data_IF_067745681505
#
_entry.id   IF_067745681505
#
_cell.length_a   1.000
_cell.length_b   1.000
_cell.length_c   1.000
_cell.angle_alpha   90.00
_cell.angle_beta   90.00
_cell.angle_gamma   90.00
#
_symmetry.space_group_name_H-M   'P 1'
#
loop_
_entity.id
_entity.type
_entity.pdbx_description
1 polymer ?
#
# COMPACT_ATOMS: atom_id res chain seq x y z
N UNK A 1 -4.76 -8.09 16.69
CA UNK A 1 -6.22 -8.35 17.20
C UNK A 1 -6.86 -7.35 18.10
N UNK A 2 -6.17 -6.04 18.39
CA UNK A 2 -6.99 -5.11 18.57
C UNK A 2 -7.48 -3.92 17.45
N UNK A 3 -7.00 -4.27 16.45
CA UNK A 3 -7.66 -3.25 14.85
C UNK A 3 -9.38 -3.67 14.64
N UNK A 4 -10.09 -4.75 15.13
CA UNK A 4 -11.05 -4.74 14.61
C UNK A 4 -12.23 -4.29 15.27
N UNK A 5 -12.15 -3.41 15.97
CA UNK A 5 -13.04 -2.69 16.36
C UNK A 5 -13.04 -1.66 16.71
N UNK A 6 -12.90 -1.37 14.51
CA UNK A 6 -13.78 -0.28 13.91
C UNK A 6 -13.95 -1.16 13.09
N UNK A 7 -14.59 -2.46 12.73
CA UNK A 7 -15.65 -2.76 11.99
C UNK A 7 -16.98 -2.85 12.49
N UNK A 8 -18.21 -2.56 11.99
CA UNK A 8 -19.61 -2.82 12.18
C UNK A 8 -19.84 -4.08 11.24
N UNK A 9 -21.18 -4.45 11.89
CA UNK A 9 -22.23 -5.49 11.44
C UNK A 9 -22.38 -4.73 9.66
N UNK A 10 -21.75 -5.48 8.91
CA UNK A 10 -21.81 -5.37 7.29
C UNK A 10 -20.68 -4.64 7.08
N UNK A 11 -19.61 -4.50 7.26
CA UNK A 11 -18.07 -4.17 7.42
C UNK A 11 -17.48 -5.35 6.86
N UNK A 12 -16.47 -5.44 5.67
CA UNK A 12 -15.38 -6.46 5.65
C UNK A 12 -14.38 -5.51 5.92
N UNK A 13 -13.25 -6.28 6.74
CA UNK A 13 -11.76 -6.02 7.01
C UNK A 13 -10.98 -6.33 5.93
N UNK A 14 -10.23 -6.13 5.33
CA UNK A 14 -9.54 -6.13 3.96
C UNK A 14 -7.85 -6.34 4.58
N UNK A 15 -6.63 -6.86 4.30
CA UNK A 15 -5.38 -6.39 4.87
C UNK A 15 -4.88 -6.32 3.41
N UNK A 16 -4.61 -5.22 2.70
CA UNK A 16 -4.08 -4.83 1.67
C UNK A 16 -2.39 -5.51 2.03
N UNK A 17 -1.71 -5.43 1.40
CA UNK A 17 0.09 -5.82 1.54
C UNK A 17 0.63 -5.30 -0.28
N UNK A 18 1.62 -4.30 -0.32
CA UNK A 18 2.29 -3.92 -1.32
C UNK A 18 3.38 -4.59 -0.66
N UNK A 19 3.91 -6.07 -1.64
CA UNK A 19 5.43 -6.06 -1.47
C UNK A 19 6.03 -5.29 -2.95
N UNK A 20 7.52 -4.76 -2.84
CA UNK A 20 8.35 -4.05 -3.74
C UNK A 20 9.82 -4.75 -3.88
N UNK A 21 10.35 -4.49 -4.35
CA UNK A 21 11.69 -4.90 -5.14
C UNK A 21 12.03 -3.64 -6.27
N UNK A 22 12.93 -2.49 -5.55
CA UNK A 22 13.26 -1.45 -6.82
C UNK A 22 14.74 -1.22 -6.69
N UNK A 23 15.29 -2.20 -7.96
CA UNK A 23 16.73 -2.07 -8.42
C UNK A 23 17.10 -0.34 -9.02
N UNK A 24 17.57 0.25 -8.66
CA UNK A 24 18.30 1.37 -8.64
C UNK A 24 19.94 1.51 -9.22
N UNK A 25 20.36 2.33 -9.73
CA UNK A 25 21.83 2.19 -10.13
C UNK A 25 23.16 1.61 -8.99
N UNK A 26 22.50 2.10 -7.88
CA UNK A 26 24.04 2.11 -6.63
C UNK A 26 23.36 1.22 -5.75
N UNK A 27 21.60 0.82 -5.36
CA UNK A 27 21.17 0.49 -4.20
C UNK A 27 19.64 -0.48 -4.79
N UNK A 28 19.76 -1.26 -4.18
CA UNK A 28 17.97 -1.97 -4.22
C UNK A 28 17.02 -1.60 -3.05
N UNK A 29 15.95 -1.06 -3.27
CA UNK A 29 15.06 -0.82 -2.44
C UNK A 29 14.25 -2.11 -2.23
N UNK A 30 13.96 -2.61 -1.07
CA UNK A 30 12.92 -3.50 -1.22
C UNK A 30 12.33 -4.09 -0.03
N UNK A 31 11.17 -4.38 0.32
CA UNK A 31 10.18 -4.51 1.67
C UNK A 31 8.64 -4.33 1.13
N UNK A 32 7.68 -4.62 2.69
CA UNK A 32 6.55 -4.61 1.95
C UNK A 32 6.05 -3.49 2.74
N UNK A 33 4.77 -2.52 2.67
CA UNK A 33 4.07 -2.26 3.38
C UNK A 33 2.64 -2.73 3.13
N UNK A 34 1.64 -2.34 4.20
CA UNK A 34 0.30 -3.11 4.41
C UNK A 34 -0.49 -2.56 5.38
N UNK A 35 -1.99 -1.86 4.83
CA UNK A 35 -2.60 -1.53 5.59
C UNK A 35 -4.10 -2.09 5.61
N UNK A 36 -4.58 -1.83 6.39
CA UNK A 36 -5.61 -3.32 7.41
C UNK A 36 -7.14 -2.12 7.11
N UNK A 37 -7.63 -2.04 5.73
CA UNK A 37 -8.90 -1.10 5.43
C UNK A 37 -10.39 -1.97 5.66
N UNK A 38 -11.31 -1.01 5.94
CA UNK A 38 -12.50 -1.28 6.38
C UNK A 38 -13.28 -1.12 4.91
N UNK A 39 -13.82 -2.06 4.32
CA UNK A 39 -14.97 -1.61 3.16
C UNK A 39 -16.37 -1.66 4.00
N UNK A 40 -16.68 -0.91 3.95
CA UNK A 40 -18.24 -0.04 4.76
C UNK A 40 -19.25 -0.64 4.00
N UNK A 41 -20.24 -1.23 4.76
CA UNK A 41 -21.67 -1.82 4.38
C UNK A 41 -21.18 -2.65 2.56
N UNK A 42 -20.43 -3.10 3.24
CA UNK A 42 -20.20 -4.68 1.81
C UNK A 42 -19.69 -5.84 2.61
N UNK A 43 -20.21 -6.65 2.80
CA UNK A 43 -19.61 -8.16 2.69
C UNK A 43 -19.09 -8.91 1.79
N UNK A 44 -17.82 -9.12 1.67
CA UNK A 44 -17.22 -9.73 1.09
C UNK A 44 -16.38 -10.89 1.10
N UNK A 45 -17.04 -11.73 0.82
CA UNK A 45 -16.24 -13.20 1.08
C UNK A 45 -15.43 -13.63 0.94
N UNK A 46 -15.18 -13.62 -0.67
CA UNK A 46 -14.30 -14.11 -1.74
C UNK A 46 -13.41 -13.08 -2.31
N UNK A 47 -12.26 -12.87 -2.44
CA UNK A 47 -11.27 -11.65 -3.24
C UNK A 47 -11.58 -11.47 -4.95
N UNK A 48 -12.60 -12.37 -5.18
CA UNK A 48 -12.55 -12.27 -6.37
C UNK A 48 -13.83 -11.51 -6.69
N UNK A 49 -14.25 -11.00 -5.87
CA UNK A 49 -15.54 -9.75 -5.60
C UNK A 49 -15.34 -8.55 -5.96
N UNK A 50 -13.80 -8.56 -5.60
CA UNK A 50 -13.51 -7.20 -5.68
C UNK A 50 -12.95 -6.69 -7.50
N UNK A 51 -13.16 -5.60 -7.82
CA UNK A 51 -13.11 -5.70 -9.23
C UNK A 51 -11.64 -4.95 -9.38
N UNK A 52 -11.40 -4.21 -10.61
CA UNK A 52 -9.92 -4.14 -10.75
C UNK A 52 -9.83 -2.37 -10.11
N UNK A 53 -11.05 -1.29 -10.08
CA UNK A 53 -10.56 -0.17 -9.77
C UNK A 53 -11.12 -0.46 -7.88
N UNK A 54 -11.73 -1.23 -7.23
CA UNK A 54 -11.70 -1.43 -5.69
C UNK A 54 -10.54 -1.91 -5.60
N UNK A 55 -9.67 -2.66 -6.37
CA UNK A 55 -8.18 -3.39 -6.18
C UNK A 55 -7.08 -1.90 -6.12
N UNK A 56 -7.22 -1.04 -7.38
CA UNK A 56 -6.65 0.16 -7.53
C UNK A 56 -7.00 0.67 -6.33
N UNK A 57 -8.15 1.43 -6.10
CA UNK A 57 -8.53 2.19 -4.68
C UNK A 57 -7.76 1.81 -3.48
N UNK A 58 -7.83 0.44 -2.59
CA UNK A 58 -7.51 -0.32 -1.63
C UNK A 58 -5.41 -0.05 -1.79
N UNK A 59 -4.96 -0.14 -2.86
CA UNK A 59 -3.67 -0.21 -2.76
C UNK A 59 -3.23 1.07 -3.39
N UNK A 60 -3.86 2.75 -3.46
CA UNK A 60 -3.29 4.01 -4.19
C UNK A 60 -2.83 4.32 -2.85
N UNK A 61 -3.38 4.28 -1.41
CA UNK A 61 -2.54 4.85 -0.20
C UNK A 61 -0.49 3.90 -0.18
N UNK A 62 -1.25 2.75 -0.60
CA UNK A 62 0.36 2.09 -0.13
C UNK A 62 1.47 2.38 -1.06
N UNK A 63 0.50 2.98 -2.48
CA UNK A 63 1.67 3.45 -3.78
C UNK A 63 1.95 4.94 -3.48
N UNK A 64 1.23 5.86 -2.70
CA UNK A 64 1.59 7.12 -2.30
C UNK A 64 2.85 6.89 -1.46
N UNK A 65 2.46 6.06 0.15
CA UNK A 65 3.60 5.76 0.82
C UNK A 65 4.59 5.42 0.34
N UNK A 66 4.80 4.21 -0.53
CA UNK A 66 6.04 3.58 -0.97
C UNK A 66 6.77 4.82 -1.92
N UNK A 67 5.95 6.18 -3.16
CA UNK A 67 6.40 7.28 -3.60
C UNK A 67 7.40 7.89 -2.52
N UNK A 68 6.56 8.39 -1.65
CA UNK A 68 7.22 8.98 -0.65
C UNK A 68 8.30 8.74 0.65
N UNK A 69 8.26 7.31 0.32
CA UNK A 69 9.32 6.26 1.48
C UNK A 69 10.71 6.54 0.26
N UNK A 70 10.53 6.23 -0.74
CA UNK A 70 11.55 6.31 -1.65
C UNK A 70 12.11 7.11 -2.18
N UNK A 71 11.33 8.85 -2.08
CA UNK A 71 11.93 9.90 -2.57
C UNK A 71 12.30 10.67 -1.88
N UNK A 72 12.47 10.41 -0.51
CA UNK A 72 12.92 10.77 1.14
C UNK A 72 14.06 10.08 1.17
N UNK A 73 14.67 8.56 1.24
CA UNK A 73 14.98 7.50 1.43
C UNK A 73 16.07 7.92 0.87
N UNK A 74 16.14 8.10 -0.84
CA UNK A 74 17.24 8.21 -1.50
C UNK A 74 17.62 9.86 -1.83
N UNK A 75 16.97 10.71 -1.74
CA UNK A 75 17.29 11.88 -1.20
C UNK A 75 18.53 12.40 -0.19
N UNK A 76 18.17 11.81 1.15
CA UNK A 76 18.70 11.69 2.21
C UNK A 76 20.18 10.70 1.94
N UNK A 77 20.19 9.41 1.42
CA UNK A 77 21.26 8.19 1.15
C UNK A 77 22.63 8.99 0.46
N UNK A 78 21.75 9.50 -0.99
CA UNK A 78 22.60 9.68 -2.42
C UNK A 78 22.61 11.25 -2.36
N UNK A 79 22.42 12.45 -1.41
CA UNK A 79 23.24 13.67 -1.46
C UNK A 79 22.77 14.06 -2.49
N UNK A 80 21.07 14.11 -2.98
CA UNK A 80 20.81 13.91 -4.82
C UNK A 80 19.51 14.11 -4.66
N UNK A 81 18.87 15.32 -5.60
CA UNK A 81 17.27 15.07 -5.25
C UNK A 81 16.49 13.44 -5.82
N UNK A 82 15.65 13.43 -4.25
CA UNK A 82 15.09 12.27 -4.30
C UNK A 82 14.47 11.47 -5.41
N UNK A 83 14.40 10.37 -5.13
CA UNK A 83 13.76 9.55 -6.80
C UNK A 83 12.33 9.91 -6.41
N UNK A 84 11.64 10.04 -7.56
CA UNK A 84 9.80 10.29 -7.68
C UNK A 84 9.64 9.02 -8.65
N UNK A 85 8.90 8.03 -8.04
CA UNK A 85 8.14 7.02 -8.70
C UNK A 85 6.38 7.41 -9.71
N UNK A 86 6.61 6.58 -10.69
CA UNK A 86 5.42 7.11 -11.56
C UNK A 86 4.78 5.36 -11.54
N UNK A 87 3.70 5.25 -11.07
CA UNK A 87 2.72 3.73 -11.63
C UNK A 87 1.50 3.81 -12.12
#
# INVERSE_FOLDING_TARGET
MDDLKNAKEGDTAIHTVLTYMIPLENVVLSGFVSQLDYVRDRVIEEQEELDKDDMAELAAPLFDLLKRLVRETTEVALDQPGIQLEF
#
